data_IF_762035319270
#
_entry.id   IF_762035319270
#
_cell.length_a   1.000
_cell.length_b   1.000
_cell.length_c   1.000
_cell.angle_alpha   90.00
_cell.angle_beta   90.00
_cell.angle_gamma   90.00
#
_symmetry.space_group_name_H-M   'P 1'
#
loop_
_entity.id
_entity.type
_entity.pdbx_description
1 polymer ?
#
# COMPACT_ATOMS: atom_id res chain seq x y z
N UNK A 1 4.55 -17.96 -8.74
CA UNK A 1 3.64 -16.69 -8.64
C UNK A 1 4.02 -16.26 -7.60
N UNK A 2 4.36 -15.19 -7.01
CA UNK A 2 4.53 -14.56 -5.66
C UNK A 2 3.30 -13.96 -5.42
N UNK A 3 3.15 -12.96 -4.46
CA UNK A 3 2.39 -12.14 -3.95
C UNK A 3 2.81 -10.96 -4.09
N UNK A 4 2.37 -10.06 -4.88
CA UNK A 4 3.01 -8.45 -5.11
C UNK A 4 1.96 -7.49 -4.26
N UNK A 5 2.69 -6.32 -4.12
CA UNK A 5 2.45 -5.50 -3.71
C UNK A 5 2.43 -3.57 -4.35
N UNK A 6 1.89 -3.37 -4.36
CA UNK A 6 2.30 -2.11 -4.44
C UNK A 6 1.99 -0.69 -3.87
N UNK A 7 3.36 0.18 -3.86
CA UNK A 7 2.59 1.41 -2.82
C UNK A 7 3.34 2.12 -3.44
N UNK A 8 2.23 3.76 -3.14
CA UNK A 8 2.53 5.30 -3.83
C UNK A 8 2.03 6.16 -3.22
N UNK A 9 2.44 7.29 -3.38
CA UNK A 9 1.60 8.73 -2.89
C UNK A 9 0.38 8.70 -3.67
N UNK A 10 -0.98 9.00 -2.72
CA UNK A 10 -1.88 8.95 -3.96
C UNK A 10 -2.39 10.68 -3.78
N UNK A 11 -1.91 11.17 -5.46
CA UNK A 11 -1.77 12.54 -5.85
C UNK A 11 -3.37 12.80 -5.84
N UNK A 12 -3.63 11.47 -6.62
CA UNK A 12 -5.73 11.46 -7.09
C UNK A 12 -5.84 10.13 -6.26
N UNK A 13 -7.70 9.90 -6.03
CA UNK A 13 -7.61 8.68 -5.78
C UNK A 13 -8.32 8.08 -7.12
N UNK A 14 -7.45 7.48 -7.18
CA UNK A 14 -8.38 6.15 -8.19
C UNK A 14 -9.12 5.25 -7.56
N UNK A 15 -9.49 4.77 -8.61
CA UNK A 15 -10.76 3.62 -8.45
C UNK A 15 -9.80 2.57 -8.41
N UNK A 16 -10.87 1.09 -7.86
CA UNK A 16 -9.86 0.26 -7.91
C UNK A 16 -9.35 -0.27 -9.34
N UNK A 17 -10.30 -0.31 -10.45
CA UNK A 17 -9.67 -0.51 -12.06
C UNK A 17 -8.55 0.88 -12.62
N UNK A 18 -8.67 1.84 -12.39
CA UNK A 18 -7.62 3.07 -12.56
C UNK A 18 -6.68 2.23 -11.86
N UNK A 19 -6.55 1.90 -10.47
CA UNK A 19 -5.35 1.94 -9.76
C UNK A 19 -4.40 0.69 -10.36
N UNK A 20 -5.33 -0.74 -10.86
CA UNK A 20 -4.83 -1.87 -11.31
C UNK A 20 -4.16 -1.20 -13.11
N UNK A 21 -4.85 -0.22 -13.87
CA UNK A 21 -3.92 -0.21 -15.15
C UNK A 21 -3.11 1.13 -14.61
N UNK A 22 -3.12 1.90 -13.56
CA UNK A 22 -1.68 2.50 -13.13
C UNK A 22 -0.68 1.56 -12.77
N UNK A 23 -0.96 0.40 -11.80
CA UNK A 23 0.00 -0.43 -11.53
C UNK A 23 0.79 -1.28 -12.28
N UNK A 24 0.11 -1.64 -13.13
CA UNK A 24 0.63 -2.60 -14.62
C UNK A 24 1.50 -1.51 -15.15
N UNK A 25 0.84 -0.48 -15.69
CA UNK A 25 2.12 0.29 -16.26
C UNK A 25 3.50 0.57 -15.47
N UNK A 26 3.18 0.80 -14.24
CA UNK A 26 4.11 1.24 -13.26
C UNK A 26 5.22 -0.08 -12.90
N UNK A 27 4.74 -1.84 -13.24
CA UNK A 27 5.33 -2.86 -13.33
C UNK A 27 5.77 -3.07 -14.54
N UNK A 28 5.23 -2.47 -15.41
CA UNK A 28 6.20 -2.63 -16.81
C UNK A 28 7.47 -1.86 -16.96
N UNK A 29 7.49 -0.75 -16.50
CA UNK A 29 8.52 0.89 -16.15
C UNK A 29 8.02 1.45 -17.34
N UNK A 30 6.82 1.57 -17.44
CA UNK A 30 6.15 2.34 -18.38
C UNK A 30 6.33 3.96 -18.20
N UNK A 31 5.80 3.99 -16.65
CA UNK A 31 5.68 5.25 -15.91
C UNK A 31 6.34 5.20 -14.59
N UNK A 32 6.50 6.33 -14.22
CA UNK A 32 6.40 6.70 -12.09
C UNK A 32 6.01 7.21 -12.19
N UNK A 33 5.23 7.22 -10.68
CA UNK A 33 4.67 7.72 -10.07
C UNK A 33 5.24 8.77 -9.62
N UNK A 34 4.82 9.83 -8.98
CA UNK A 34 5.40 11.26 -8.91
C UNK A 34 6.04 10.88 -7.41
N UNK A 35 7.35 11.88 -7.18
CA UNK A 35 8.39 11.68 -6.12
C UNK A 35 7.63 12.16 -5.07
N UNK A 36 7.55 11.66 -3.66
CA UNK A 36 7.15 11.98 -2.32
C UNK A 36 7.76 11.24 -1.38
N UNK A 37 8.32 12.19 -0.43
CA UNK A 37 9.33 11.50 0.57
C UNK A 37 8.60 10.94 1.38
N UNK A 38 7.02 10.40 1.99
CA UNK A 38 6.33 9.67 2.44
C UNK A 38 7.13 8.51 1.81
N UNK A 39 6.95 8.20 0.33
CA UNK A 39 7.61 7.09 0.19
C UNK A 39 9.26 6.34 0.57
N UNK A 40 9.71 7.64 0.35
CA UNK A 40 11.29 7.06 0.86
C UNK A 40 10.85 7.10 2.75
N UNK A 41 10.25 7.78 3.22
CA UNK A 41 10.35 7.37 4.60
C UNK A 41 9.46 5.74 4.80
N UNK A 42 8.76 5.00 4.41
CA UNK A 42 7.98 3.89 3.94
C UNK A 42 8.89 3.29 3.96
N UNK A 43 9.92 3.56 2.80
CA UNK A 43 10.72 1.91 2.33
C UNK A 43 12.02 1.87 3.32
N UNK A 44 12.26 3.35 4.18
CA UNK A 44 13.39 3.08 5.42
C UNK A 44 13.01 2.42 6.45
N UNK A 45 11.54 2.99 7.11
CA UNK A 45 10.56 2.21 7.90
C UNK A 45 10.74 0.85 7.48
N UNK A 46 10.48 0.29 6.23
CA UNK A 46 10.29 -0.95 6.06
C UNK A 46 11.29 -1.99 6.21
N UNK A 47 12.79 -0.99 6.34
CA UNK A 47 13.94 -2.51 6.11
C UNK A 47 14.18 -2.71 7.85
N UNK A 48 13.41 -2.94 8.43
CA UNK A 48 13.20 -3.03 10.17
C UNK A 48 12.76 -4.76 10.47
N UNK A 49 13.87 -5.41 10.18
CA UNK A 49 14.05 -6.66 11.21
C UNK A 49 13.56 -7.92 9.67
N UNK A 50 14.28 -8.66 9.30
CA UNK A 50 13.95 -9.51 8.04
C UNK A 50 14.76 -10.91 8.32
N UNK A 51 14.31 -11.23 9.91
CA UNK A 51 14.91 -12.65 10.03
C UNK A 51 14.46 -13.68 9.26
N UNK A 52 13.86 -13.63 8.44
CA UNK A 52 13.19 -14.39 7.37
C UNK A 52 13.07 -13.53 5.87
N UNK A 53 14.19 -13.32 5.60
CA UNK A 53 13.48 -12.51 4.18
C UNK A 53 12.42 -12.97 3.08
N UNK A 54 11.11 -12.42 3.79
CA UNK A 54 10.05 -12.48 3.13
C UNK A 54 9.87 -12.42 1.24
N UNK A 55 10.47 -11.71 0.76
CA UNK A 55 10.58 -10.97 -0.56
C UNK A 55 11.21 -11.91 -1.27
N UNK A 56 10.20 -12.61 -2.59
CA UNK A 56 10.70 -13.61 -3.58
C UNK A 56 11.99 -12.93 -4.45
N UNK A 57 12.08 -11.25 -4.52
CA UNK A 57 13.14 -10.72 -5.03
C UNK A 57 13.14 -9.26 -4.64
N UNK A 58 14.64 -8.57 -5.39
CA UNK A 58 14.88 -7.40 -4.42
C UNK A 58 13.08 -6.65 -5.39
N UNK A 59 13.13 -5.24 -4.27
CA UNK A 59 11.77 -4.77 -4.56
C UNK A 59 12.50 -3.69 -5.47
N UNK A 60 11.45 -3.19 -7.00
CA UNK A 60 10.94 -2.42 -7.71
C UNK A 60 10.72 -1.03 -6.87
N UNK A 61 11.62 -0.34 -7.21
CA UNK A 61 11.60 1.75 -6.36
C UNK A 61 12.25 2.16 -7.19
N UNK A 62 11.06 3.21 -7.10
CA UNK A 62 11.63 5.07 -7.21
C UNK A 62 11.17 5.87 -6.28
N UNK A 63 11.88 7.05 -6.62
CA UNK A 63 11.36 7.87 -5.35
C UNK A 63 10.02 8.04 -5.76
N UNK A 64 8.62 7.75 -5.96
CA UNK A 64 7.57 7.90 -6.54
C UNK A 64 6.77 6.39 -5.96
N UNK A 65 6.70 5.13 -5.83
CA UNK A 65 6.53 4.23 -6.13
C UNK A 65 7.32 2.85 -5.24
N UNK A 66 6.53 2.46 -4.37
CA UNK A 66 7.89 0.20 -4.10
C UNK A 66 6.55 -0.40 -4.66
N UNK A 67 7.19 -1.27 -5.52
CA UNK A 67 6.52 -2.63 -5.98
C UNK A 67 7.47 -3.92 -5.05
N UNK A 68 7.04 -4.30 -4.29
CA UNK A 68 7.42 -5.85 -3.73
C UNK A 68 6.71 -6.92 -3.57
N UNK A 69 7.21 -7.76 -4.05
CA UNK A 69 7.02 -9.46 -4.32
C UNK A 69 7.47 -10.14 -3.32
N UNK A 70 6.31 -11.19 -2.97
CA UNK A 70 7.02 -11.49 -1.39
C UNK A 70 6.53 -13.07 -1.74
N UNK A 71 7.11 -13.87 -1.17
CA UNK A 71 6.68 -15.62 -1.02
C UNK A 71 5.02 -15.99 -0.54
N UNK A 72 4.32 -16.80 -0.88
CA UNK A 72 3.22 -17.14 -0.96
C UNK A 72 2.98 -17.31 0.44
N UNK A 73 3.98 -17.88 1.50
CA UNK A 73 3.84 -18.60 2.61
C UNK A 73 3.79 -16.93 3.71
N UNK A 74 3.99 -16.06 3.36
CA UNK A 74 4.08 -14.75 3.97
C UNK A 74 3.45 -13.70 3.28
N UNK A 75 2.66 -13.78 2.91
CA UNK A 75 1.56 -13.11 2.07
C UNK A 75 0.27 -12.37 2.84
N UNK A 76 0.19 -12.68 4.21
CA UNK A 76 -0.51 -12.20 5.25
C UNK A 76 -0.12 -11.79 6.02
N UNK A 77 1.13 -11.72 6.06
CA UNK A 77 2.29 -11.20 7.06
C UNK A 77 2.72 -9.90 6.66
N UNK A 78 2.93 -10.07 5.00
CA UNK A 78 3.57 -8.54 4.45
C UNK A 78 2.62 -7.59 4.11
N UNK A 79 1.27 -8.46 3.71
CA UNK A 79 0.39 -7.63 3.49
C UNK A 79 -0.05 -6.16 4.45
N UNK A 80 -0.09 -7.14 5.96
CA UNK A 80 -0.58 -6.86 6.94
C UNK A 80 0.56 -6.02 7.61
N UNK A 81 1.96 -5.74 7.52
CA UNK A 81 2.65 -5.25 7.46
C UNK A 81 2.72 -4.14 6.65
N UNK A 82 2.71 -4.15 5.37
CA UNK A 82 2.76 -3.43 4.23
C UNK A 82 1.93 -2.24 4.25
N UNK A 83 0.10 -2.93 4.52
CA UNK A 83 -0.61 -2.11 5.19
C UNK A 83 -0.83 -0.85 5.94
N UNK A 84 0.02 -1.63 7.55
CA UNK A 84 0.34 -0.78 8.11
C UNK A 84 1.21 0.42 7.89
N UNK A 85 2.10 0.19 7.47
CA UNK A 85 3.48 1.04 7.04
C UNK A 85 2.51 1.68 6.06
N UNK A 86 1.98 1.72 4.86
CA UNK A 86 1.80 2.61 3.87
C UNK A 86 1.07 3.40 4.65
N UNK A 87 -0.26 2.72 5.88
CA UNK A 87 -0.96 4.40 6.44
C UNK A 87 -0.42 5.49 7.23
N UNK A 88 0.41 4.76 8.01
CA UNK A 88 1.33 5.27 8.82
C UNK A 88 1.91 6.80 8.12
N UNK A 89 1.94 6.19 6.73
CA UNK A 89 2.84 7.38 6.13
C UNK A 89 1.94 7.82 4.80
N UNK A 90 0.45 8.08 4.85
CA UNK A 90 -0.39 8.15 4.06
C UNK A 90 -0.45 7.89 2.83
N UNK A 91 0.06 6.95 1.95
CA UNK A 91 0.31 5.91 1.19
C UNK A 91 -0.66 5.00 0.65
N UNK A 92 -1.20 4.78 -0.83
CA UNK A 92 -1.95 4.56 -1.45
C UNK A 92 -1.30 2.59 -1.12
N UNK A 93 -1.84 1.96 -0.80
CA UNK A 93 -1.54 0.66 -1.17
C UNK A 93 -2.76 -0.35 -1.88
N UNK A 94 -1.75 -0.85 -3.49
CA UNK A 94 -2.55 -1.85 -3.92
C UNK A 94 -2.06 -3.17 -4.30
N UNK A 95 -3.72 -4.36 -4.16
CA UNK A 95 -3.30 -5.68 -4.38
C UNK A 95 -3.89 -6.15 -5.51
N UNK A 96 -2.68 -6.42 -6.31
CA UNK A 96 -3.01 -7.19 -7.58
C UNK A 96 -3.68 -8.37 -7.27
N UNK A 97 -3.58 -9.10 -6.81
CA UNK A 97 -4.31 -10.22 -6.58
C UNK A 97 -5.66 -10.39 -6.31
N UNK A 98 -6.15 -9.02 -5.77
CA UNK A 98 -7.36 -8.62 -5.28
C UNK A 98 -8.15 -7.77 -6.42
N UNK A 99 -7.29 -7.06 -7.14
CA UNK A 99 -7.70 -5.74 -7.74
C UNK A 99 -8.01 -4.49 -6.84
N UNK A 100 -7.49 -4.46 -5.76
CA UNK A 100 -8.29 -3.56 -4.61
C UNK A 100 -7.00 -2.35 -4.26
N UNK A 101 -7.19 -1.06 -4.30
CA UNK A 101 -6.54 -0.01 -3.58
C UNK A 101 -6.88 0.15 -2.42
N UNK A 102 -6.66 0.29 -1.32
CA UNK A 102 -6.60 0.88 -0.17
C UNK A 102 -5.95 2.31 0.17
N UNK A 103 -6.30 3.12 0.38
CA UNK A 103 -6.12 4.82 0.71
C UNK A 103 -6.13 4.50 2.79
N UNK A 104 -5.29 5.55 2.74
CA UNK A 104 -5.30 5.79 4.03
C UNK A 104 -6.35 6.93 5.00
N UNK A 105 -6.71 6.29 5.61
CA UNK A 105 -7.65 6.46 6.03
C UNK A 105 -7.40 7.82 7.09
N UNK A 106 -8.21 9.52 7.17
CA UNK A 106 -7.43 10.09 8.03
C UNK A 106 -7.88 9.86 9.72
N UNK A 107 -6.82 9.93 10.31
CA UNK A 107 -7.10 8.93 11.78
C UNK A 107 -7.94 9.75 12.34
N UNK A 108 -9.18 11.41 12.06
CA UNK A 108 -9.73 11.57 12.51
C UNK A 108 -11.41 10.55 12.24
N UNK A 109 -11.66 9.72 10.90
CA UNK A 109 -12.57 8.91 11.01
C UNK A 109 -12.55 7.82 11.23
N UNK A 110 -11.63 7.47 12.14
CA UNK A 110 -12.06 6.38 13.35
C UNK A 110 -12.52 6.79 15.00
N UNK A 111 -12.91 7.73 15.30
CA UNK A 111 -14.04 7.71 16.22
C UNK A 111 -15.68 7.26 15.58
N UNK A 112 -15.94 6.05 15.74
CA UNK A 112 -17.10 5.60 15.52
C UNK A 112 -18.40 7.25 15.52
N UNK A 113 -19.28 6.47 14.25
CA UNK A 113 -20.41 7.52 14.16
C UNK A 113 -21.25 6.86 15.30
N UNK A 114 -21.22 7.15 16.31
CA UNK A 114 -21.82 6.58 17.66
C UNK A 114 -23.05 7.43 17.40
N UNK A 115 -24.16 6.65 17.00
CA UNK A 115 -25.38 7.36 16.34
C UNK A 115 -25.64 7.76 18.08
N UNK A 116 -26.58 8.52 18.39
CA UNK A 116 -26.53 8.97 19.65
C UNK A 116 -27.66 8.70 20.00
N UNK A 117 -28.07 7.61 21.31
CA UNK A 117 -28.71 7.12 22.40
C UNK A 117 -30.08 7.60 22.10
N UNK A 118 -30.59 9.04 22.16
CA UNK A 118 -31.59 9.75 21.86
C UNK A 118 -32.71 10.00 20.31
N UNK A 119 -32.16 9.28 19.60
CA UNK A 119 -33.06 9.45 18.56
C UNK A 119 -33.99 8.66 18.67
N UNK A 120 -34.19 7.78 19.67
CA UNK A 120 -35.15 6.96 19.56
C UNK A 120 -36.14 6.36 20.52
N UNK A 121 -36.53 8.02 21.30
CA UNK A 121 -37.85 8.27 21.66
C UNK A 121 -38.52 9.26 21.16
#
# INVERSE_FOLDING_TARGET
>A
MSFDLGVWYPHERLSHEEAEDFYARMNEGEIDSPPHPSVDAFYEEQTGDFDHCPWSCTHDRSPGHVIMACVWPKADYVGGLVLRLARKHGLALFDPQSGRVTYPVPEHDSAGRERPWWRFW
#
